data_IF_991796225278
#
_entry.id   IF_991796225278
#
_cell.length_a   1.000
_cell.length_b   1.000
_cell.length_c   1.000
_cell.angle_alpha   90.00
_cell.angle_beta   90.00
_cell.angle_gamma   90.00
#
_symmetry.space_group_name_H-M   'P 1'
#
loop_
_entity.id
_entity.type
_entity.pdbx_description
1 polymer ?
#
# COMPACT_ATOMS: atom_id res chain seq x y z
N UNK A 1 16.88 2.71 -39.92
CA UNK A 1 17.12 3.12 -38.76
C UNK A 1 18.29 2.35 -38.06
N UNK A 2 17.80 1.00 -38.25
CA UNK A 2 18.62 0.22 -37.70
C UNK A 2 20.17 -0.32 -38.45
N UNK A 3 19.96 -0.06 -40.00
CA UNK A 3 21.54 0.18 -40.46
C UNK A 3 22.75 1.25 -39.60
N UNK A 4 21.62 2.34 -39.50
CA UNK A 4 22.60 3.31 -39.23
C UNK A 4 23.36 2.96 -37.92
N UNK A 5 22.53 2.44 -36.41
CA UNK A 5 22.84 2.28 -35.70
C UNK A 5 23.83 0.99 -35.37
N UNK A 6 24.17 0.13 -36.61
CA UNK A 6 25.49 -1.01 -36.82
C UNK A 6 26.40 -0.29 -37.59
N UNK A 7 26.38 0.97 -37.71
CA UNK A 7 27.75 1.94 -38.36
C UNK A 7 28.45 2.13 -37.17
N UNK A 8 27.57 2.99 -36.25
CA UNK A 8 27.99 3.63 -35.03
C UNK A 8 28.47 2.71 -34.03
N UNK A 9 28.19 1.81 -33.68
CA UNK A 9 28.47 0.46 -32.65
C UNK A 9 30.08 -0.23 -32.98
N UNK A 10 30.32 0.07 -34.62
CA UNK A 10 31.52 -0.16 -35.03
C UNK A 10 32.45 0.38 -34.67
N UNK A 11 32.56 1.48 -34.41
CA UNK A 11 33.55 2.59 -34.13
C UNK A 11 33.96 3.22 -32.80
N UNK A 12 33.11 2.60 -31.61
CA UNK A 12 33.27 2.63 -30.72
C UNK A 12 33.96 1.88 -29.56
N UNK A 13 34.40 0.65 -30.56
CA UNK A 13 35.00 -0.73 -29.78
C UNK A 13 34.67 -1.32 -28.68
N UNK A 14 33.42 -0.83 -28.30
CA UNK A 14 32.48 -1.44 -27.19
C UNK A 14 31.85 -2.64 -27.23
N UNK A 15 32.04 -3.62 -28.41
CA UNK A 15 31.86 -4.61 -28.71
C UNK A 15 32.20 -5.90 -28.37
N UNK A 16 33.67 -5.67 -28.19
CA UNK A 16 34.52 -6.42 -27.75
C UNK A 16 34.82 -6.79 -26.35
N UNK A 17 34.71 -5.94 -25.51
CA UNK A 17 34.58 -6.31 -23.99
C UNK A 17 33.34 -6.31 -23.80
N UNK A 18 32.26 -6.24 -24.44
CA UNK A 18 31.14 -7.39 -23.68
C UNK A 18 30.90 -8.83 -24.28
N UNK A 19 31.19 -8.97 -25.16
CA UNK A 19 31.77 -10.61 -25.70
C UNK A 19 33.08 -11.17 -24.69
N UNK A 20 33.69 -10.11 -23.73
CA UNK A 20 34.67 -10.87 -22.72
C UNK A 20 33.99 -11.45 -21.78
N UNK A 21 33.15 -10.46 -21.43
CA UNK A 21 32.54 -10.82 -20.01
C UNK A 21 31.54 -11.64 -20.33
N UNK A 22 30.84 -12.08 -20.95
CA UNK A 22 29.63 -12.85 -21.50
C UNK A 22 30.31 -14.61 -21.40
N UNK A 23 31.66 -14.44 -22.21
CA UNK A 23 32.19 -16.18 -22.58
C UNK A 23 33.05 -16.09 -21.01
N UNK A 24 32.70 -15.15 -20.09
CA UNK A 24 33.53 -15.67 -18.79
C UNK A 24 32.43 -16.36 -17.84
N UNK A 25 31.27 -16.23 -17.98
CA UNK A 25 29.91 -16.02 -16.72
C UNK A 25 29.24 -17.67 -17.70
N UNK A 26 29.39 -17.99 -18.63
CA UNK A 26 28.86 -19.47 -18.85
C UNK A 26 29.77 -20.40 -19.61
N UNK A 27 30.22 -21.25 -19.09
CA UNK A 27 31.36 -22.41 -19.08
C UNK A 27 30.22 -23.55 -20.14
N UNK A 28 29.54 -23.32 -21.51
CA UNK A 28 28.74 -24.19 -22.39
C UNK A 28 28.78 -23.66 -23.67
N UNK A 29 29.86 -23.75 -24.22
CA UNK A 29 29.39 -23.43 -26.17
C UNK A 29 29.71 -24.78 -26.31
N UNK A 30 28.42 -25.49 -26.98
CA UNK A 30 28.15 -25.96 -27.66
C UNK A 30 27.89 -25.41 -28.93
N UNK A 31 28.58 -26.03 -29.99
CA UNK A 31 27.82 -25.19 -31.52
C UNK A 31 26.62 -25.48 -32.22
N UNK A 32 26.34 -24.90 -32.24
CA UNK A 32 24.77 -25.09 -33.04
C UNK A 32 24.76 -23.82 -34.50
N UNK A 33 24.69 -25.18 -35.66
CA UNK A 33 23.82 -24.54 -36.85
C UNK A 33 22.70 -24.19 -37.04
N UNK A 34 22.18 -23.23 -37.63
CA UNK A 34 20.91 -22.65 -37.81
C UNK A 34 20.11 -21.62 -37.72
N UNK A 35 19.54 -20.86 -38.30
CA UNK A 35 18.79 -18.79 -38.44
C UNK A 35 17.84 -19.30 -37.47
N UNK A 36 17.26 -20.07 -36.37
CA UNK A 36 16.67 -19.78 -36.10
C UNK A 36 16.87 -18.93 -34.71
N UNK A 37 18.17 -19.50 -34.28
CA UNK A 37 18.49 -18.83 -32.19
C UNK A 37 18.83 -17.32 -32.29
N UNK A 38 18.60 -16.60 -33.38
CA UNK A 38 19.08 -14.97 -33.71
C UNK A 38 18.13 -14.39 -33.30
N UNK A 39 17.02 -14.92 -33.44
CA UNK A 39 16.19 -14.27 -32.44
C UNK A 39 15.51 -13.93 -31.09
N UNK A 40 16.15 -14.54 -30.33
CA UNK A 40 16.51 -15.06 -29.45
C UNK A 40 17.15 -14.61 -28.25
N UNK A 41 18.29 -14.66 -28.45
CA UNK A 41 19.57 -13.48 -28.01
C UNK A 41 19.17 -11.87 -28.63
N UNK A 42 18.12 -11.73 -29.87
CA UNK A 42 17.55 -10.32 -30.51
C UNK A 42 17.14 -10.04 -28.77
N UNK A 43 15.88 -11.04 -28.41
CA UNK A 43 14.64 -10.74 -27.61
C UNK A 43 15.27 -10.51 -26.03
N UNK A 44 15.95 -11.23 -25.57
CA UNK A 44 17.33 -11.24 -24.54
C UNK A 44 17.75 -9.61 -24.11
N UNK A 45 18.56 -9.24 -25.56
CA UNK A 45 19.26 -8.43 -25.94
C UNK A 45 18.44 -6.87 -25.66
N UNK A 46 17.50 -7.04 -26.23
CA UNK A 46 16.18 -5.58 -26.46
C UNK A 46 15.71 -5.88 -24.55
N UNK A 47 15.93 -7.25 -24.09
CA UNK A 47 15.05 -7.12 -22.50
C UNK A 47 16.29 -6.18 -21.35
N UNK A 48 16.98 -6.43 -21.68
CA UNK A 48 18.90 -5.95 -21.12
C UNK A 48 18.76 -4.39 -21.50
N UNK A 49 18.47 -4.33 -22.92
CA UNK A 49 18.93 -3.05 -23.38
C UNK A 49 17.72 -2.03 -22.73
N UNK A 50 16.45 -2.64 -22.04
CA UNK A 50 14.88 -1.96 -21.61
C UNK A 50 15.59 -1.28 -20.03
N UNK A 51 16.08 -2.56 -19.49
CA UNK A 51 16.56 -2.18 -18.30
C UNK A 51 17.93 -1.44 -17.67
N UNK A 52 18.67 -1.64 -18.98
CA UNK A 52 20.51 -0.45 -18.87
C UNK A 52 19.37 1.09 -19.33
N UNK A 53 18.39 1.21 -20.39
CA UNK A 53 17.61 2.17 -20.43
C UNK A 53 17.14 2.72 -19.28
N UNK A 54 16.11 1.73 -18.17
CA UNK A 54 16.01 2.23 -16.92
C UNK A 54 17.04 2.54 -15.83
N UNK A 55 18.20 1.79 -16.25
CA UNK A 55 18.85 2.26 -15.09
C UNK A 55 19.72 3.33 -15.61
N UNK A 56 20.08 3.81 -16.31
CA UNK A 56 20.52 5.31 -17.47
C UNK A 56 19.69 6.02 -17.01
N UNK A 57 18.47 6.16 -17.11
CA UNK A 57 16.73 7.14 -16.63
C UNK A 57 17.22 7.27 -15.58
N UNK A 58 17.59 6.06 -14.38
CA UNK A 58 17.73 6.42 -12.75
C UNK A 58 19.01 6.93 -12.67
N UNK A 59 19.73 6.58 -13.71
CA UNK A 59 21.23 7.52 -13.06
C UNK A 59 21.49 8.81 -13.99
N UNK A 60 20.79 9.12 -15.24
CA UNK A 60 20.49 10.62 -15.64
C UNK A 60 19.64 11.39 -14.53
N UNK A 61 18.87 10.76 -13.66
CA UNK A 61 17.72 11.84 -12.71
C UNK A 61 18.88 11.92 -11.15
N UNK A 62 20.08 11.21 -11.55
CA UNK A 62 21.03 11.22 -9.83
C UNK A 62 21.87 12.51 -10.66
N UNK A 63 22.28 12.64 -11.74
CA UNK A 63 23.20 13.28 -12.54
C UNK A 63 22.56 14.83 -12.97
N UNK A 64 21.41 14.85 -13.33
CA UNK A 64 20.77 16.26 -13.34
C UNK A 64 20.75 17.18 -12.09
N UNK A 65 20.43 16.14 -11.18
CA UNK A 65 20.35 17.29 -10.04
C UNK A 65 21.44 18.22 -9.53
N UNK A 66 22.47 18.40 -10.35
CA UNK A 66 23.57 19.29 -10.00
C UNK A 66 23.88 20.52 -10.72
N UNK A 67 22.78 20.45 -11.61
CA UNK A 67 23.46 21.70 -12.62
C UNK A 67 22.15 22.24 -13.51
N UNK A 68 21.85 22.88 -12.32
CA UNK A 68 20.06 23.86 -13.09
C UNK A 68 19.92 25.30 -11.59
N UNK A 69 20.03 26.42 -11.80
CA UNK A 69 19.80 27.28 -10.66
C UNK A 69 18.19 27.68 -10.44
N UNK A 70 18.36 27.70 -8.86
CA UNK A 70 17.67 28.62 -8.15
C UNK A 70 15.68 28.37 -8.92
N UNK A 71 15.32 26.73 -8.65
CA UNK A 71 14.17 26.29 -8.52
C UNK A 71 13.74 27.01 -7.70
N UNK A 72 12.63 27.43 -7.79
CA UNK A 72 11.50 28.05 -6.80
C UNK A 72 11.07 26.51 -6.12
N UNK A 73 11.00 26.48 -4.89
CA UNK A 73 10.69 25.63 -3.48
C UNK A 73 9.70 25.54 -3.98
N UNK A 74 8.52 24.67 -5.03
CA UNK A 74 7.40 24.88 -5.01
C UNK A 74 6.87 24.76 -3.68
N UNK A 75 5.47 25.62 -3.02
CA UNK A 75 5.46 25.71 -1.56
C UNK A 75 4.23 23.97 -1.22
N UNK A 76 4.70 23.68 -0.57
CA UNK A 76 3.97 21.89 -0.27
C UNK A 76 2.71 22.32 -0.26
N UNK A 77 2.10 21.54 -0.53
CA UNK A 77 0.13 21.30 -0.12
C UNK A 77 0.31 21.05 1.54
N UNK A 78 -1.00 21.70 2.05
CA UNK A 78 -1.09 21.46 3.04
C UNK A 78 -1.92 20.10 3.21
N UNK A 79 -1.79 19.70 4.43
CA UNK A 79 -1.91 18.36 4.99
C UNK A 79 -2.56 18.40 6.27
N UNK A 80 -3.92 18.39 6.50
CA UNK A 80 -4.43 18.46 7.93
C UNK A 80 -4.53 17.23 8.82
N UNK A 81 -3.48 17.80 9.83
CA UNK A 81 -3.20 15.86 10.89
C UNK A 81 -3.97 15.91 12.06
N UNK A 82 -4.69 14.90 12.16
CA UNK A 82 -5.44 14.41 13.03
C UNK A 82 -4.88 13.62 14.08
N UNK A 83 -4.55 13.41 15.31
CA UNK A 83 -3.91 12.01 16.18
C UNK A 83 -5.31 12.00 16.78
N UNK A 84 -5.30 10.50 16.64
CA UNK A 84 -6.64 9.87 17.68
C UNK A 84 -5.60 8.72 18.29
N UNK A 85 -6.71 8.31 19.78
CA UNK A 85 -6.11 7.54 20.16
C UNK A 85 -7.23 6.44 20.75
N UNK A 86 -7.36 4.99 20.12
CA UNK A 86 -8.84 4.54 20.88
C UNK A 86 -10.44 5.00 20.00
N UNK A 87 -10.00 5.63 19.27
CA UNK A 87 -11.34 6.11 18.12
C UNK A 87 -11.80 4.89 17.54
N UNK A 88 -12.93 4.38 18.33
CA UNK A 88 -13.78 2.70 17.96
C UNK A 88 -13.90 3.10 16.56
N UNK A 89 -13.61 2.29 15.35
CA UNK A 89 -13.12 2.04 14.33
C UNK A 89 -14.58 2.34 13.22
N UNK A 90 -14.97 2.48 13.77
CA UNK A 90 -16.85 2.41 12.92
C UNK A 90 -16.92 3.99 12.90
N UNK A 91 -16.52 4.54 13.93
CA UNK A 91 -16.53 6.35 14.18
C UNK A 91 -15.38 6.49 13.08
N UNK A 92 -14.37 6.03 13.28
CA UNK A 92 -13.46 6.46 12.09
C UNK A 92 -13.42 6.22 10.54
N UNK A 93 -14.28 5.52 10.21
CA UNK A 93 -14.76 4.51 9.07
C UNK A 93 -15.69 6.01 8.63
N UNK A 94 -16.35 6.60 8.99
CA UNK A 94 -17.62 6.95 9.28
C UNK A 94 -16.90 8.71 8.65
N UNK A 95 -15.74 9.25 9.75
CA UNK A 95 -15.31 10.33 9.65
C UNK A 95 -14.04 10.45 8.38
N UNK A 96 -14.03 9.32 7.95
CA UNK A 96 -12.61 9.12 6.66
C UNK A 96 -13.72 9.12 5.51
N UNK A 97 -14.95 8.97 5.22
CA UNK A 97 -15.73 8.47 4.38
C UNK A 97 -16.45 10.21 4.25
N UNK A 98 -16.47 10.48 5.09
CA UNK A 98 -16.86 12.62 5.49
C UNK A 98 -16.12 12.72 4.77
N UNK A 99 -14.93 13.38 4.76
CA UNK A 99 -13.77 14.13 4.84
C UNK A 99 -13.71 13.64 3.40
N UNK A 100 -13.35 12.95 2.95
CA UNK A 100 -13.23 11.91 1.71
C UNK A 100 -14.37 12.71 0.05
N UNK A 101 -15.43 13.00 0.88
CA UNK A 101 -17.18 13.05 0.27
C UNK A 101 -17.31 14.63 0.07
N UNK A 102 -17.08 15.19 1.54
CA UNK A 102 -17.38 17.01 1.27
C UNK A 102 -16.39 17.44 1.98
N UNK A 103 -14.98 17.04 1.74
CA UNK A 103 -13.90 18.26 2.33
C UNK A 103 -13.30 18.18 0.70
N UNK A 104 -12.36 19.82 0.66
CA UNK A 104 -11.29 19.67 -0.90
C UNK A 104 -9.67 19.60 0.45
N UNK A 105 -9.41 19.75 1.19
CA UNK A 105 -8.30 19.82 2.58
C UNK A 105 -7.32 18.21 2.33
N UNK A 106 -6.53 18.15 2.16
CA UNK A 106 -5.58 16.66 2.35
C UNK A 106 -5.64 16.71 3.77
N UNK A 107 -6.05 15.39 4.13
CA UNK A 107 -5.99 14.81 5.82
C UNK A 107 -4.92 13.70 5.64
N UNK A 108 -4.19 14.04 6.85
CA UNK A 108 -3.71 12.67 7.73
C UNK A 108 -4.19 12.23 8.79
N UNK A 109 -5.02 10.87 9.58
CA UNK A 109 -5.56 10.54 10.43
C UNK A 109 -4.10 9.10 10.85
N UNK A 110 -4.08 9.46 12.00
CA UNK A 110 -3.31 8.72 12.80
C UNK A 110 -4.21 8.18 13.97
N UNK A 111 -4.82 7.14 14.04
CA UNK A 111 -5.34 6.35 15.29
C UNK A 111 -4.56 5.53 15.86
N UNK A 112 -4.02 5.39 17.04
CA UNK A 112 -3.45 4.40 17.89
C UNK A 112 -4.22 3.35 19.00
N UNK A 113 -5.00 2.21 17.89
CA UNK A 113 -5.78 1.77 18.34
C UNK A 113 -7.08 1.98 18.21
N UNK A 114 -8.27 1.23 18.27
CA UNK A 114 -9.67 0.76 18.21
C UNK A 114 -10.22 0.42 19.77
N UNK A 115 -10.80 1.08 20.40
CA UNK A 115 -11.22 0.21 21.57
C UNK A 115 -11.80 -0.77 21.96
N UNK A 116 -12.26 -1.51 20.94
CA UNK A 116 -12.89 -2.73 21.13
C UNK A 116 -12.26 -3.45 19.41
N UNK A 117 -12.59 -4.88 19.89
CA UNK A 117 -12.08 -6.04 18.33
C UNK A 117 -13.04 -6.01 17.60
N UNK A 118 -13.20 -5.30 16.19
CA UNK A 118 -14.03 -5.64 15.20
C UNK A 118 -13.65 -6.27 14.03
N UNK A 119 -14.62 -7.41 13.21
CA UNK A 119 -14.32 -7.73 12.17
C UNK A 119 -14.74 -6.11 11.09
N UNK A 120 -13.71 -5.76 10.11
CA UNK A 120 -13.73 -5.04 9.04
C UNK A 120 -13.67 -5.64 7.70
N UNK A 121 -14.75 -5.78 7.11
CA UNK A 121 -14.88 -6.22 5.95
C UNK A 121 -15.10 -5.23 4.57
N UNK A 122 -14.15 -5.32 3.37
CA UNK A 122 -14.72 -4.89 2.58
C UNK A 122 -15.66 -4.38 1.87
N UNK A 123 -15.81 -3.24 0.83
CA UNK A 123 -17.42 -2.99 0.26
C UNK A 123 -18.02 -4.31 -0.55
N UNK A 124 -17.41 -5.33 -1.38
CA UNK A 124 -17.64 -6.74 -2.38
C UNK A 124 -17.63 -7.28 -0.87
N UNK A 125 -17.11 -7.52 -0.40
CA UNK A 125 -16.63 -9.10 0.33
C UNK A 125 -17.85 -9.81 1.36
N UNK A 126 -18.31 -10.70 0.92
CA UNK A 126 -19.73 -11.94 1.37
C UNK A 126 -19.11 -11.89 2.81
N UNK A 127 -20.30 -12.22 3.77
CA UNK A 127 -20.23 -12.44 5.04
C UNK A 127 -19.78 -13.88 5.04
N UNK A 128 -20.65 -15.23 4.71
CA UNK A 128 -20.41 -16.27 4.78
C UNK A 128 -18.91 -16.82 3.96
N UNK A 129 -18.37 -16.20 3.44
CA UNK A 129 -17.29 -16.47 2.59
C UNK A 129 -15.84 -16.07 3.13
N UNK A 130 -15.96 -15.13 3.87
CA UNK A 130 -14.87 -14.45 4.77
C UNK A 130 -14.94 -14.59 6.46
N UNK A 131 -15.94 -14.84 7.24
CA UNK A 131 -15.85 -14.51 8.72
C UNK A 131 -16.22 -15.87 9.16
N UNK A 132 -16.20 -16.70 10.08
CA UNK A 132 -16.55 -17.19 10.99
C UNK A 132 -17.61 -16.94 11.80
N UNK A 133 -18.56 -16.52 10.91
CA UNK A 133 -19.92 -16.20 11.64
C UNK A 133 -20.93 -16.88 12.55
N UNK A 134 -20.76 -18.09 13.04
CA UNK A 134 -20.97 -18.30 14.86
C UNK A 134 -20.47 -18.10 15.42
N UNK A 135 -18.76 -18.50 15.36
CA UNK A 135 -18.05 -17.59 16.68
C UNK A 135 -18.33 -16.21 16.53
N UNK A 136 -18.26 -15.23 15.94
CA UNK A 136 -18.19 -13.89 15.84
C UNK A 136 -19.19 -13.53 15.90
N UNK A 137 -20.71 -14.10 16.07
CA UNK A 137 -21.51 -13.89 16.66
C UNK A 137 -21.91 -14.52 18.21
N UNK A 138 -21.40 -15.19 18.53
CA UNK A 138 -21.51 -16.04 20.27
C UNK A 138 -20.17 -14.55 20.66
N UNK A 139 -19.65 -14.63 20.20
CA UNK A 139 -18.67 -13.73 20.78
C UNK A 139 -19.05 -12.02 20.89
N UNK A 140 -19.99 -12.04 19.97
CA UNK A 140 -20.45 -10.08 19.81
C UNK A 140 -19.32 -9.22 19.35
N UNK A 141 -18.80 -10.23 18.45
CA UNK A 141 -17.94 -9.31 17.60
C UNK A 141 -18.63 -9.06 16.53
N UNK A 142 -18.10 -7.33 16.67
CA UNK A 142 -19.05 -6.12 16.08
C UNK A 142 -18.35 -5.82 14.24
N UNK A 143 -19.35 -6.49 13.29
CA UNK A 143 -18.84 -6.87 11.74
C UNK A 143 -19.30 -5.60 11.04
N UNK A 144 -18.15 -4.80 10.47
CA UNK A 144 -18.35 -3.43 9.99
C UNK A 144 -18.16 -3.73 8.00
N UNK A 145 -18.86 -3.51 7.07
CA UNK A 145 -18.34 -3.20 6.12
C UNK A 145 -18.35 -1.79 5.63
N UNK A 146 -17.53 -1.45 5.49
CA UNK A 146 -16.16 0.04 4.77
C UNK A 146 -17.00 0.04 3.54
N UNK A 147 -16.96 1.33 3.64
CA UNK A 147 -16.75 2.59 1.84
C UNK A 147 -15.61 1.82 1.24
N UNK A 148 -14.58 1.52 1.49
CA UNK A 148 -13.30 0.93 0.43
C UNK A 148 -13.05 -0.08 -0.05
N UNK A 149 -12.96 -0.68 -0.76
CA UNK A 149 -12.90 -2.16 -1.18
C UNK A 149 -11.80 -2.78 -0.85
N UNK A 150 -11.44 -3.97 -1.20
CA UNK A 150 -10.09 -5.21 -0.68
C UNK A 150 -10.64 -5.95 0.40
N UNK A 151 -9.86 -6.58 1.03
CA UNK A 151 -10.02 -7.64 2.04
C UNK A 151 -10.43 -7.99 3.35
N UNK A 152 -11.04 -8.56 4.15
CA UNK A 152 -11.20 -8.50 5.64
C UNK A 152 -10.08 -9.00 6.48
N UNK A 153 -10.48 -7.64 7.33
CA UNK A 153 -9.20 -7.80 8.30
C UNK A 153 -10.01 -7.68 10.00
N UNK A 154 -9.56 -8.09 11.16
CA UNK A 154 -9.82 -8.14 12.18
C UNK A 154 -9.01 -6.69 12.88
N UNK A 155 -9.76 -5.92 13.73
CA UNK A 155 -8.30 -5.17 14.42
C UNK A 155 -9.38 -4.71 15.73
N UNK A 156 -8.23 -4.92 16.33
CA UNK A 156 -8.43 -3.98 17.67
C UNK A 156 -7.11 -2.69 18.63
N UNK A 157 -7.01 -2.93 19.77
CA UNK A 157 -6.18 -1.64 20.24
C UNK A 157 -4.91 -2.08 20.27
N UNK A 158 -4.44 -3.20 19.75
CA UNK A 158 -3.46 -3.42 18.55
C UNK A 158 -3.06 -3.46 17.46
N UNK A 159 -3.93 -2.76 16.84
CA UNK A 159 -3.68 -1.95 15.69
C UNK A 159 -3.45 -0.35 15.41
N UNK A 160 -2.22 0.02 14.95
CA UNK A 160 -2.31 1.02 14.09
C UNK A 160 -3.17 1.65 12.80
N UNK A 161 -3.91 2.57 12.74
CA UNK A 161 -4.51 3.04 11.46
C UNK A 161 -3.60 4.47 11.14
N UNK A 162 -3.77 4.27 9.58
CA UNK A 162 -3.03 5.41 9.42
C UNK A 162 -3.59 5.63 8.10
N UNK A 163 -4.44 6.92 7.87
CA UNK A 163 -5.14 7.29 6.40
C UNK A 163 -4.57 8.42 5.99
N UNK A 164 -4.26 8.52 4.78
CA UNK A 164 -4.27 9.63 3.43
C UNK A 164 -5.24 9.78 2.80
N UNK A 165 -5.75 11.07 2.65
CA UNK A 165 -7.12 11.59 1.83
C UNK A 165 -5.93 12.63 1.67
N UNK A 166 -6.03 11.98 -0.09
CA UNK A 166 -5.24 13.15 -1.15
C UNK A 166 -5.78 13.90 -2.46
N UNK A 167 -5.49 15.05 -2.61
CA UNK A 167 -6.01 15.29 -4.04
C UNK A 167 -4.99 14.95 -5.00
N UNK A 168 -5.36 14.90 -6.30
CA UNK A 168 -4.58 14.54 -7.19
C UNK A 168 -3.64 15.20 -7.98
N UNK A 169 -3.80 16.44 -7.63
CA UNK A 169 -3.46 17.63 -8.44
C UNK A 169 -2.77 18.06 -7.18
N UNK A 170 -2.20 17.87 -6.08
CA UNK A 170 -1.28 18.12 -4.81
C UNK A 170 -0.06 16.79 -4.71
N UNK A 171 -0.56 15.94 -5.53
CA UNK A 171 0.65 14.76 -6.43
C UNK A 171 0.42 14.21 -7.24
N UNK A 172 0.97 15.28 -8.48
CA UNK A 172 0.65 15.89 -9.78
C UNK A 172 1.29 13.75 -10.12
N UNK A 173 2.36 13.39 -10.35
CA UNK A 173 3.15 12.46 -10.49
C UNK A 173 2.39 11.01 -9.86
N UNK A 174 1.06 11.10 -9.65
CA UNK A 174 0.75 9.65 -8.56
C UNK A 174 -0.36 10.02 -9.76
N UNK A 175 -0.77 8.49 -10.34
CA UNK A 175 -2.12 8.71 -11.03
C UNK A 175 -3.10 7.72 -10.47
N UNK A 176 -4.78 8.39 -10.40
CA UNK A 176 -5.67 8.17 -9.58
C UNK A 176 -5.87 6.93 -9.57
N UNK A 177 -4.87 5.52 -9.68
CA UNK A 177 -5.39 4.19 -9.85
C UNK A 177 -4.46 3.41 -8.80
N UNK A 178 -5.16 2.35 -7.79
CA UNK A 178 -5.18 1.56 -7.16
C UNK A 178 -3.38 1.51 -7.02
N UNK A 179 -2.63 1.15 -8.11
CA UNK A 179 -1.51 0.20 -7.91
C UNK A 179 -0.30 1.95 -8.14
N UNK A 180 -0.71 2.54 -8.80
CA UNK A 180 -0.10 3.99 -8.63
C UNK A 180 0.00 4.73 -7.26
N UNK A 181 -1.07 4.68 -6.25
CA UNK A 181 -1.34 4.66 -5.19
C UNK A 181 -0.59 3.84 -3.98
N UNK A 182 -0.55 2.83 -4.18
CA UNK A 182 0.27 1.71 -3.49
C UNK A 182 1.56 1.95 -3.93
N UNK A 183 1.65 2.25 -4.98
CA UNK A 183 3.34 2.28 -5.66
C UNK A 183 3.73 3.71 -4.90
N UNK A 184 2.60 4.46 -4.70
CA UNK A 184 3.15 6.18 -3.58
C UNK A 184 3.02 6.11 -2.27
N UNK A 185 2.86 5.65 -1.58
CA UNK A 185 2.58 4.93 -0.65
C UNK A 185 3.98 4.01 0.05
N UNK A 186 4.03 3.25 -0.87
CA UNK A 186 5.21 2.24 -0.58
C UNK A 186 6.51 2.87 -0.60
N UNK A 187 6.70 4.41 -1.45
CA UNK A 187 7.35 4.77 -1.35
C UNK A 187 8.42 5.89 -0.21
N UNK A 188 6.72 6.38 0.35
CA UNK A 188 6.45 6.90 1.96
C UNK A 188 6.58 5.59 3.17
N UNK A 189 6.28 5.11 2.76
CA UNK A 189 7.06 3.95 4.22
C UNK A 189 8.04 3.53 4.03
N UNK A 190 8.34 3.73 2.44
CA UNK A 190 10.33 3.07 2.73
C UNK A 190 10.75 4.18 3.60
N UNK A 191 11.02 5.53 3.56
CA UNK A 191 11.33 6.11 4.17
C UNK A 191 11.04 6.61 5.78
N UNK A 192 9.31 5.78 5.94
CA UNK A 192 9.01 5.64 7.39
C UNK A 192 10.21 4.70 8.13
N UNK A 193 10.07 3.26 7.33
CA UNK A 193 11.23 2.25 7.71
C UNK A 193 12.41 2.25 7.73
N UNK A 194 13.16 3.30 6.71
CA UNK A 194 14.71 3.37 6.33
C UNK A 194 15.38 3.22 7.75
N UNK A 195 16.39 2.27 7.32
CA UNK A 195 17.23 2.17 9.06
C UNK A 195 16.70 0.74 9.58
N UNK A 196 15.30 0.78 9.80
CA UNK A 196 14.86 -0.47 11.09
C UNK A 196 14.43 -1.48 10.54
N UNK A 197 14.01 -1.90 9.40
CA UNK A 197 13.71 -3.11 8.66
C UNK A 197 13.63 -3.15 7.59
N UNK A 198 13.56 -4.71 6.84
CA UNK A 198 13.52 -4.92 5.24
C UNK A 198 11.74 -4.66 4.91
N UNK A 199 11.63 -3.39 4.69
CA UNK A 199 10.48 -3.34 4.30
C UNK A 199 9.83 -3.49 2.88
N UNK A 200 9.18 -3.92 2.08
CA UNK A 200 8.83 -4.18 0.82
C UNK A 200 7.45 -3.41 0.74
N UNK A 201 6.76 -3.23 -0.42
CA UNK A 201 5.56 -3.59 -0.84
C UNK A 201 5.55 -4.58 -1.41
N UNK A 202 4.30 -5.25 -1.44
CA UNK A 202 4.11 -6.69 -2.26
C UNK A 202 2.90 -6.75 -2.48
N UNK A 203 2.40 -6.79 -3.98
CA UNK A 203 0.74 -6.60 -4.14
C UNK A 203 0.54 -5.50 -3.74
N UNK A 204 -0.44 -5.94 -2.64
CA UNK A 204 -1.54 -4.75 -2.19
C UNK A 204 -0.66 -4.60 -0.65
N UNK A 205 0.32 -5.41 0.09
CA UNK A 205 0.73 -5.95 1.20
C UNK A 205 1.86 -4.76 1.51
N UNK A 206 1.82 -4.54 3.20
CA UNK A 206 3.07 -3.87 3.65
C UNK A 206 4.10 -5.22 4.24
N UNK A 207 5.68 -5.52 4.42
CA UNK A 207 5.63 -6.73 4.44
C UNK A 207 7.07 -6.16 4.84
N UNK A 208 8.03 -7.06 6.26
CA UNK A 208 8.79 -7.16 6.62
C UNK A 208 9.68 -8.26 6.09
N UNK A 209 10.44 -8.34 4.97
CA UNK A 209 11.02 -9.51 4.11
C UNK A 209 9.62 -10.21 3.07
N UNK A 210 9.23 -11.34 3.68
CA UNK A 210 7.87 -12.24 3.30
C UNK A 210 6.72 -11.97 4.15
N UNK A 211 6.71 -11.09 5.27
CA UNK A 211 6.04 -11.34 6.46
C UNK A 211 4.93 -10.45 6.41
N UNK A 212 3.40 -10.21 6.37
CA UNK A 212 2.52 -9.10 6.49
C UNK A 212 2.55 -8.24 7.40
N UNK A 213 2.92 -7.22 7.19
CA UNK A 213 2.27 -6.13 8.68
C UNK A 213 1.23 -4.86 8.62
N UNK A 214 1.07 -4.50 7.20
CA UNK A 214 0.40 -3.88 6.72
C UNK A 214 -0.53 -4.46 5.53
N UNK A 215 -1.75 -3.68 6.29
CA UNK A 215 -3.13 -4.07 5.05
C UNK A 215 -3.74 -2.70 4.48
N UNK A 216 -3.81 -2.85 2.92
CA UNK A 216 -4.14 -1.45 2.24
C UNK A 216 -5.50 -1.49 1.84
N UNK A 217 -6.12 0.11 1.97
CA UNK A 217 -7.53 -0.40 1.39
C UNK A 217 -7.63 0.72 0.28
N UNK A 218 -8.53 1.28 -0.61
CA UNK A 218 -8.21 2.84 -1.31
C UNK A 218 -9.95 2.59 -1.73
N UNK A 219 -10.22 4.12 -1.85
CA UNK A 219 -11.58 4.63 -2.80
C UNK A 219 -10.79 6.05 -3.38
N UNK A 220 -11.59 5.43 -4.94
CA UNK A 220 -11.23 6.70 -5.92
C UNK A 220 -12.37 7.60 -6.36
N UNK A 221 -12.09 8.68 -5.78
CA UNK A 221 -13.30 9.86 -6.47
C UNK A 221 -12.92 10.51 -7.83
N UNK A 222 -13.40 11.83 -8.35
CA UNK A 222 -12.95 12.37 -9.60
C UNK A 222 -11.53 13.38 -9.48
N UNK A 223 -11.66 13.52 -8.13
CA UNK A 223 -10.57 14.41 -7.90
C UNK A 223 -9.63 14.43 -6.73
N UNK A 224 -9.66 13.18 -5.93
CA UNK A 224 -9.30 12.94 -4.78
C UNK A 224 -9.13 11.24 -4.70
N UNK A 225 -8.32 11.03 -3.52
CA UNK A 225 -8.56 9.71 -3.20
C UNK A 225 -8.21 9.13 -1.87
N UNK A 226 -8.29 8.10 -1.18
CA UNK A 226 -8.25 7.83 0.03
C UNK A 226 -7.40 6.62 0.27
N UNK A 227 -6.39 6.78 0.84
CA UNK A 227 -5.40 5.16 1.55
C UNK A 227 -5.46 5.32 2.83
N UNK A 228 -6.45 4.01 3.07
CA UNK A 228 -5.86 3.59 4.81
C UNK A 228 -4.84 2.33 4.80
N UNK A 229 -4.62 2.17 6.11
CA UNK A 229 -3.35 1.13 6.17
C UNK A 229 -4.01 0.95 7.69
N UNK A 230 -3.76 -0.81 7.61
CA UNK A 230 -4.06 -0.88 9.15
C UNK A 230 -2.71 -1.34 9.59
N UNK A 231 -2.07 -1.19 10.43
CA UNK A 231 -0.68 -1.73 10.72
C UNK A 231 -0.82 -3.02 12.03
N UNK A 232 -0.67 -3.86 11.91
CA UNK A 232 -0.51 -5.10 13.17
C UNK A 232 0.79 -4.57 13.83
N UNK A 233 0.10 -4.32 14.97
CA UNK A 233 1.35 -3.92 16.39
C UNK A 233 1.26 -4.96 16.89
N UNK A 234 0.42 -5.38 17.59
CA UNK A 234 0.69 -6.76 18.60
C UNK A 234 -0.77 -7.96 18.55
N UNK A 235 -1.06 -8.05 17.61
CA UNK A 235 -2.09 -8.84 16.78
C UNK A 235 -2.32 -10.20 17.84
N UNK A 236 -3.68 -10.39 18.25
CA UNK A 236 -3.44 -11.43 19.33
C UNK A 236 -4.37 -12.67 18.25
N UNK A 237 -4.03 -14.01 18.80
CA UNK A 237 -3.85 -15.05 17.26
C UNK A 237 -5.00 -15.68 17.75
N UNK A 238 -5.87 -15.95 18.25
CA UNK A 238 -7.37 -15.97 18.57
C UNK A 238 -7.92 -14.88 17.92
N UNK A 239 -8.11 -13.48 17.55
CA UNK A 239 -8.81 -12.65 16.98
C UNK A 239 -8.66 -13.27 15.43
N UNK A 240 -7.79 -13.77 14.87
CA UNK A 240 -7.71 -14.41 13.68
C UNK A 240 -8.68 -15.46 12.96
N UNK A 241 -8.95 -16.28 14.15
CA UNK A 241 -9.90 -17.42 14.08
C UNK A 241 -11.48 -17.09 13.66
N UNK A 242 -11.47 -15.56 13.62
CA UNK A 242 -12.64 -15.16 13.03
C UNK A 242 -12.90 -15.06 11.07
N UNK A 243 -11.38 -14.92 10.64
CA UNK A 243 -11.44 -15.00 9.41
C UNK A 243 -10.98 -15.80 8.67
N UNK A 244 -11.80 -16.55 7.54
CA UNK A 244 -11.96 -17.44 7.06
C UNK A 244 -10.46 -17.55 5.68
N UNK A 245 -9.89 -18.21 5.14
CA UNK A 245 -9.08 -17.70 4.03
C UNK A 245 -10.13 -17.73 3.18
N UNK A 246 -9.48 -16.41 2.41
CA UNK A 246 -10.16 -15.80 1.02
C UNK A 246 -9.58 -16.80 0.04
N UNK A 247 -10.59 -16.61 -0.94
CA UNK A 247 -10.46 -17.90 -2.08
C UNK A 247 -9.41 -17.28 -3.09
N UNK A 248 -9.07 -15.29 -3.11
CA UNK A 248 -8.07 -15.07 -3.39
C UNK A 248 -7.06 -14.58 -2.19
N UNK A 249 -5.98 -15.06 -2.26
CA UNK A 249 -4.72 -14.68 -1.43
C UNK A 249 -3.76 -14.11 -2.50
N UNK A 250 -2.77 -13.41 -1.62
CA UNK A 250 -1.59 -12.82 -2.44
C UNK A 250 -0.92 -14.00 -2.99
N UNK A 251 -0.10 -13.99 -4.35
CA UNK A 251 0.85 -14.99 -4.93
C UNK A 251 1.63 -15.31 -3.86
N UNK A 252 2.52 -14.44 -3.20
CA UNK A 252 4.00 -14.56 -2.19
C UNK A 252 3.15 -15.20 -1.07
N UNK A 253 2.06 -15.40 -0.96
CA UNK A 253 1.29 -15.90 1.00
C UNK A 253 1.93 -16.76 0.57
N UNK A 254 1.76 -18.08 -0.82
CA UNK A 254 2.16 -19.49 -0.86
C UNK A 254 0.75 -20.45 -0.60
N UNK A 255 1.44 -21.14 0.52
CA UNK A 255 0.55 -21.87 1.46
C UNK A 255 0.69 -21.87 2.29
N UNK A 256 1.56 -20.17 3.47
CA UNK A 256 1.62 -20.32 4.32
C UNK A 256 0.18 -19.99 5.38
N UNK A 257 0.06 -20.75 6.36
CA UNK A 257 -1.16 -20.25 7.41
C UNK A 257 -0.90 -18.57 7.46
N UNK A 258 -1.92 -18.05 8.56
CA UNK A 258 -1.74 -16.85 8.62
C UNK A 258 -1.00 -16.63 9.95
N UNK A 259 -0.40 -17.03 10.99
CA UNK A 259 0.48 -16.67 11.85
C UNK A 259 2.13 -16.42 11.51
N UNK A 260 2.09 -17.64 10.33
CA UNK A 260 3.32 -17.91 8.73
C UNK A 260 3.60 -16.63 8.67
N UNK A 261 1.97 -16.29 7.92
CA UNK A 261 2.07 -15.13 6.75
C UNK A 261 2.33 -13.79 7.31
N UNK A 262 1.95 -13.83 8.83
CA UNK A 262 1.72 -12.02 9.02
C UNK A 262 3.17 -11.95 10.54
N UNK A 263 3.69 -10.75 10.49
CA UNK A 263 4.38 -10.12 11.85
C UNK A 263 3.42 -8.74 12.57
N UNK A 264 4.35 -8.65 13.70
CA UNK A 264 3.87 -7.80 14.34
C UNK A 264 4.99 -6.89 14.93
N UNK A 265 4.50 -5.67 14.37
CA UNK A 265 5.14 -4.11 14.79
C UNK A 265 5.88 -4.14 15.47
N UNK A 266 5.45 -4.62 16.82
CA UNK A 266 5.91 -4.51 17.79
C UNK A 266 7.09 -4.80 18.16
N UNK A 267 7.84 -5.96 17.57
CA UNK A 267 9.16 -6.21 17.41
C UNK A 267 10.60 -5.87 16.79
N UNK A 268 9.89 -4.81 15.91
CA UNK A 268 10.52 -3.78 15.28
C UNK A 268 11.12 -2.60 15.79
N UNK A 269 10.02 -1.52 16.01
CA UNK A 269 10.04 -0.55 16.68
C UNK A 269 8.77 0.19 17.72
N UNK A 270 9.07 0.62 18.78
CA UNK A 270 7.94 1.65 19.53
C UNK A 270 6.73 2.35 18.63
N UNK A 271 5.39 2.42 18.87
CA UNK A 271 4.38 2.80 18.82
C UNK A 271 4.78 4.52 18.27
N UNK A 272 5.08 4.94 19.33
CA UNK A 272 5.62 6.83 19.14
C UNK A 272 6.69 6.74 18.35
N UNK A 273 7.46 5.85 18.38
CA UNK A 273 8.68 6.05 17.20
C UNK A 273 8.04 6.01 15.64
N UNK A 274 7.27 4.71 15.17
CA UNK A 274 6.54 4.54 14.11
C UNK A 274 5.65 5.77 13.88
N UNK A 275 4.96 6.91 14.80
CA UNK A 275 3.88 7.72 14.72
C UNK A 275 4.42 9.20 14.45
N UNK A 276 5.72 9.47 15.12
CA UNK A 276 7.11 10.43 14.83
C UNK A 276 7.72 10.40 13.61
N UNK A 277 7.93 9.14 13.25
CA UNK A 277 8.78 9.11 11.97
C UNK A 277 7.40 9.33 10.44
N UNK A 278 6.59 8.67 11.14
CA UNK A 278 5.23 9.01 9.84
C UNK A 278 4.55 10.19 9.82
N UNK A 279 4.94 10.80 10.76
CA UNK A 279 4.54 12.21 10.61
C UNK A 279 5.59 13.11 10.05
N UNK A 280 6.53 12.72 10.64
CA UNK A 280 7.98 13.55 9.87
C UNK A 280 8.22 13.06 8.79
N UNK A 281 7.78 12.01 8.18
CA UNK A 281 8.19 11.69 6.58
C UNK A 281 7.22 12.69 5.75
N UNK A 282 5.25 12.32 6.60
CA UNK A 282 4.39 13.51 5.64
C UNK A 282 4.89 14.79 5.83
N UNK A 283 5.40 15.18 6.91
CA UNK A 283 6.09 16.50 6.96
C UNK A 283 7.05 16.72 5.31
N UNK A 284 7.79 15.69 4.84
CA UNK A 284 9.02 15.98 4.19
C UNK A 284 8.21 16.05 2.80
N UNK A 285 6.83 15.76 2.64
CA UNK A 285 6.03 15.70 1.32
C UNK A 285 5.23 16.79 1.54
N UNK A 286 4.73 17.04 2.40
CA UNK A 286 3.36 18.28 2.81
C UNK A 286 3.89 19.08 3.52
N UNK A 287 3.31 20.51 3.51
CA UNK A 287 3.25 20.85 4.74
C UNK A 287 2.24 20.67 5.89
N UNK A 288 2.65 19.91 7.57
CA UNK A 288 1.80 19.83 8.09
C UNK A 288 1.29 20.46 8.74
N UNK A 289 -0.17 20.76 9.32
CA UNK A 289 -0.97 21.28 10.34
C UNK A 289 -1.30 20.54 11.36
N UNK A 290 -1.24 20.46 12.68
CA UNK A 290 -2.13 19.46 13.44
C UNK A 290 -3.51 20.24 13.42
N UNK A 291 -4.47 19.88 13.30
CA UNK A 291 -5.72 19.70 13.84
C UNK A 291 -6.68 19.05 15.16
N UNK A 292 -7.85 19.71 15.41
CA UNK A 292 -7.78 19.21 16.84
C UNK A 292 -9.54 18.49 16.21
N UNK A 293 -9.95 17.35 16.81
CA UNK A 293 -11.13 16.41 15.95
C UNK A 293 -12.41 17.53 16.25
N UNK A 294 -12.53 18.75 17.00
CA UNK A 294 -13.39 19.46 17.36
C UNK A 294 -13.54 20.75 16.36
N UNK A 295 -12.17 20.85 15.88
CA UNK A 295 -12.55 21.95 14.50
C UNK A 295 -13.05 21.38 13.60
N UNK A 296 -12.86 20.19 13.28
CA UNK A 296 -13.46 19.88 11.68
C UNK A 296 -14.40 19.92 11.75
N UNK A 297 -15.18 21.08 10.95
CA UNK A 297 -16.46 21.67 10.69
C UNK A 297 -17.17 20.57 9.68
N UNK A 298 -17.95 20.05 10.78
CA UNK A 298 -19.20 18.86 10.74
C UNK A 298 -20.54 19.57 9.85
N UNK A 299 -20.73 19.81 8.65
CA UNK A 299 -21.58 20.39 8.38
C UNK A 299 -22.94 19.11 8.79
N UNK A 300 -23.95 19.24 9.07
CA UNK A 300 -25.17 18.68 10.19
C UNK A 300 -25.13 17.22 9.46
N UNK A 301 -25.55 16.13 10.73
CA UNK A 301 -25.53 14.85 10.31
C UNK A 301 -26.46 14.85 9.50
N UNK A 302 -27.60 15.34 9.22
CA UNK A 302 -28.28 15.44 7.93
C UNK A 302 -28.16 15.07 6.70
N UNK A 303 -26.96 15.40 6.23
CA UNK A 303 -26.65 16.05 4.69
C UNK A 303 -25.89 14.99 4.20
N UNK A 304 -25.24 13.82 5.12
CA UNK A 304 -24.72 12.57 4.52
C UNK A 304 -24.76 11.32 4.88
N UNK A 305 -25.20 9.92 4.41
CA UNK A 305 -25.39 9.49 4.70
C UNK A 305 -24.33 8.10 4.07
N UNK A 306 -23.64 7.43 5.18
CA UNK A 306 -22.62 6.92 4.96
C UNK A 306 -23.28 5.15 4.39
N UNK A 307 -21.70 5.05 3.50
CA UNK A 307 -22.10 3.87 2.89
C UNK A 307 -21.84 2.72 3.59
N UNK A 308 -20.69 3.30 4.92
CA UNK A 308 -20.12 2.51 5.81
C UNK A 308 -21.18 1.80 7.12
N UNK A 309 -21.27 0.17 7.14
CA UNK A 309 -22.57 0.24 7.78
C UNK A 309 -22.01 -0.68 8.81
N UNK A 310 -22.34 -0.73 10.16
CA UNK A 310 -22.11 -1.88 11.14
C UNK A 310 -23.44 -3.39 10.45
N UNK A 311 -23.09 -4.53 10.64
CA UNK A 311 -24.24 -5.22 10.68
C UNK A 311 -25.20 -5.69 11.28
N UNK A 312 -26.03 -6.07 10.79
CA UNK A 312 -27.41 -6.26 12.05
C UNK A 312 -27.05 -7.68 12.57
N UNK A 313 -27.29 -8.05 13.85
CA UNK A 313 -27.71 -9.69 14.22
C UNK A 313 -28.73 -10.37 13.15
N UNK A 314 -29.59 -10.14 11.99
CA UNK A 314 -30.23 -10.53 11.32
C UNK A 314 -29.17 -10.77 9.92
N UNK A 315 -28.79 -10.26 9.57
CA UNK A 315 -27.84 -10.27 8.59
C UNK A 315 -26.30 -11.19 8.38
N UNK A 316 -26.37 -11.32 9.98
CA UNK A 316 -25.26 -12.09 10.56
C UNK A 316 -25.38 -13.88 10.59
N UNK A 317 -26.91 -13.62 11.22
CA UNK A 317 -28.19 -14.88 11.53
C UNK A 317 -28.15 -15.57 9.92
N UNK A 318 -28.46 -14.77 9.17
CA UNK A 318 -28.88 -15.24 7.73
C UNK A 318 -27.45 -15.85 6.70
N UNK A 319 -26.35 -15.29 7.19
CA UNK A 319 -24.58 -15.75 6.91
C UNK A 319 -24.77 -16.85 7.26
N UNK A 320 -24.84 -17.01 8.83
CA UNK A 320 -24.95 -18.50 9.60
C UNK A 320 -25.48 -19.68 9.13
N UNK A 321 -26.53 -19.50 8.38
CA UNK A 321 -27.30 -20.56 7.50
C UNK A 321 -27.02 -21.33 6.72
N UNK A 322 -26.39 -20.47 5.92
CA UNK A 322 -25.69 -20.46 4.57
C UNK A 322 -24.54 -21.45 4.61
N UNK A 323 -23.73 -21.08 5.52
CA UNK A 323 -22.63 -21.76 6.55
C UNK A 323 -22.73 -23.47 6.58
N UNK A 324 -23.79 -23.73 6.63
CA UNK A 324 -24.14 -24.78 7.36
C UNK A 324 -24.69 -26.25 5.92
#
# INVERSE_FOLDING_TARGET
MVVLVCFLLERSGLIQTALEGFCSANRKLVCFHSCVDLFFIIADCLSFMNVFNDLIQLKNQSTESAVMGKAKQAELSLMKLVKLRGMPILQQLHLEERLLRTSSDNWCLINDGTSSPSIVMGLSGKLSELVETKSALQDHIPIIRRFTGGGTVIVDQNTIFVTMIVNKDDVPKVQPFPRSIMSWSGLLYSEVFEGLADFHLRENDYVFGDRKFGGNAQSITKHRWIHHTSFLWDYEVKNMSYLKLPAKAPQYRLTRDHTDFVCRMKEYLPRSEFIERTIKTVGGHFSVKSISLESIEVPSISEYVHTTTLLTEQEIREACTIQN
#
